data_IF_297281336539
#
_entry.id   IF_297281336539
#
_cell.length_a   1.000
_cell.length_b   1.000
_cell.length_c   1.000
_cell.angle_alpha   90.00
_cell.angle_beta   90.00
_cell.angle_gamma   90.00
#
_symmetry.space_group_name_H-M   'P 1'
#
loop_
_entity.id
_entity.type
_entity.pdbx_description
1 polymer ?
#
# COMPACT_ATOMS: atom_id res chain seq x y z
N UNK A 1 3.84 -35.82 -38.34
CA UNK A 1 2.70 -35.79 -37.79
C UNK A 1 2.11 -35.23 -36.87
N UNK A 2 2.88 -34.57 -36.18
CA UNK A 2 2.70 -33.38 -34.57
C UNK A 2 0.74 -33.27 -34.79
N UNK A 3 0.12 -33.38 -33.87
CA UNK A 3 -1.38 -33.31 -34.12
C UNK A 3 -1.63 -31.78 -33.92
N UNK A 4 -2.46 -31.19 -34.81
CA UNK A 4 -3.08 -30.09 -34.93
C UNK A 4 -4.51 -29.71 -33.86
N UNK A 5 -4.54 -31.09 -32.53
CA UNK A 5 -4.83 -30.64 -31.33
C UNK A 5 -4.62 -30.20 -30.67
N UNK A 6 -2.86 -30.02 -30.58
CA UNK A 6 -1.98 -29.85 -29.68
C UNK A 6 -1.77 -28.12 -29.43
N UNK A 7 -2.10 -27.36 -30.64
CA UNK A 7 -2.20 -25.96 -30.95
C UNK A 7 -2.72 -25.49 -30.78
N UNK A 8 -4.77 -25.98 -31.15
CA UNK A 8 -5.68 -25.41 -29.92
C UNK A 8 -6.10 -25.49 -28.65
N UNK A 9 -5.29 -26.27 -27.98
CA UNK A 9 -5.09 -26.61 -26.25
C UNK A 9 -4.59 -24.97 -26.22
N UNK A 10 -3.25 -25.19 -26.97
CA UNK A 10 -2.02 -23.91 -25.74
C UNK A 10 -3.11 -22.57 -26.41
N UNK A 11 -3.73 -22.43 -27.68
CA UNK A 11 -4.40 -21.18 -27.91
C UNK A 11 -5.87 -20.82 -26.90
N UNK A 12 -6.28 -22.19 -26.72
CA UNK A 12 -7.28 -21.65 -25.62
C UNK A 12 -6.98 -21.05 -24.07
N UNK A 13 -5.78 -22.00 -23.93
CA UNK A 13 -5.49 -21.40 -22.37
C UNK A 13 -4.53 -20.43 -22.65
N UNK A 14 -4.23 -19.71 -23.54
CA UNK A 14 -3.61 -18.27 -24.01
C UNK A 14 -4.48 -17.56 -24.16
N UNK A 15 -6.16 -17.78 -24.57
CA UNK A 15 -6.98 -16.73 -24.55
C UNK A 15 -7.97 -16.79 -23.19
N UNK A 16 -8.09 -17.77 -22.06
CA UNK A 16 -8.38 -18.10 -20.79
C UNK A 16 -7.12 -17.08 -19.97
N UNK A 17 -5.69 -16.78 -20.00
CA UNK A 17 -4.89 -16.17 -19.56
C UNK A 17 -5.28 -14.46 -19.17
N UNK A 18 -5.62 -14.60 -21.23
CA UNK A 18 -5.81 -12.90 -21.60
C UNK A 18 -6.92 -12.58 -21.12
N UNK A 19 -8.13 -13.40 -20.81
CA UNK A 19 -8.89 -12.95 -19.96
C UNK A 19 -9.27 -12.47 -18.66
N UNK A 20 -8.51 -12.85 -17.87
CA UNK A 20 -7.99 -12.75 -16.47
C UNK A 20 -7.33 -11.40 -16.33
N UNK A 21 -6.97 -10.75 -17.51
CA UNK A 21 -6.55 -9.42 -17.45
C UNK A 21 -7.20 -8.07 -17.47
N UNK A 22 -8.76 -8.11 -17.09
CA UNK A 22 -9.40 -7.47 -16.47
C UNK A 22 -9.08 -6.75 -15.40
N UNK A 23 -8.11 -5.71 -15.69
CA UNK A 23 -8.05 -4.40 -14.67
C UNK A 23 -7.96 -4.96 -13.21
N UNK A 24 -7.26 -5.98 -12.62
CA UNK A 24 -6.69 -5.66 -11.56
C UNK A 24 -6.05 -4.49 -11.21
N UNK A 25 -7.35 -3.16 -11.01
CA UNK A 25 -6.63 -1.94 -10.39
C UNK A 25 -6.30 -2.40 -8.99
N UNK A 26 -4.72 -2.33 -8.85
CA UNK A 26 -3.76 -2.68 -7.46
C UNK A 26 -4.83 -1.69 -6.26
N UNK A 27 -4.86 -2.43 -5.37
CA UNK A 27 -5.46 -1.52 -4.38
C UNK A 27 -4.94 -0.11 -4.31
N UNK A 28 -5.44 1.08 -4.75
CA UNK A 28 -4.85 2.61 -4.39
C UNK A 28 -4.61 2.65 -2.98
N UNK A 29 -4.81 1.76 -2.03
CA UNK A 29 -4.09 2.34 -0.72
C UNK A 29 -3.22 1.24 -0.40
N UNK A 30 -3.20 0.44 -1.32
CA UNK A 30 -2.26 -1.04 -0.81
C UNK A 30 -0.98 -1.21 -1.52
N UNK A 31 -0.73 0.03 -2.25
CA UNK A 31 0.44 0.13 -3.13
C UNK A 31 1.88 0.14 -1.98
N UNK A 32 2.16 -1.42 -1.60
CA UNK A 32 3.86 -1.55 -1.21
C UNK A 32 4.14 -2.87 -1.24
N UNK A 33 3.46 -4.18 -1.49
CA UNK A 33 3.49 -5.40 -1.14
C UNK A 33 4.55 -5.91 -2.65
N UNK A 34 4.58 -5.10 -3.59
CA UNK A 34 4.79 -5.69 -5.16
C UNK A 34 6.04 -4.79 -5.57
N UNK A 35 6.43 -3.74 -5.05
CA UNK A 35 7.15 -2.61 -5.89
C UNK A 35 8.28 -2.11 -4.53
N UNK A 36 9.54 -2.36 -4.73
CA UNK A 36 10.78 -2.09 -3.29
C UNK A 36 10.90 -0.88 -4.04
N UNK A 37 10.22 0.04 -3.06
CA UNK A 37 10.80 1.53 -3.20
C UNK A 37 12.02 2.13 -3.04
N UNK A 38 12.29 3.41 -3.98
CA UNK A 38 13.63 4.31 -3.58
C UNK A 38 14.37 4.32 -2.03
N UNK A 39 13.46 4.28 -1.25
CA UNK A 39 13.58 4.21 0.51
C UNK A 39 13.98 3.10 0.59
N UNK A 40 13.04 1.65 0.49
CA UNK A 40 13.37 0.81 1.17
C UNK A 40 15.09 -0.09 0.16
N UNK A 41 15.44 0.32 -0.81
CA UNK A 41 16.60 0.16 -1.44
C UNK A 41 17.97 0.80 -0.39
N UNK A 42 17.80 1.97 -0.08
CA UNK A 42 18.83 2.66 0.75
C UNK A 42 18.48 2.36 1.40
N UNK A 43 17.59 1.66 2.17
CA UNK A 43 17.47 0.92 3.55
C UNK A 43 18.15 -0.86 3.72
N UNK A 44 18.22 -1.01 2.44
CA UNK A 44 18.92 -2.67 2.15
C UNK A 44 20.25 -2.16 1.58
N UNK A 45 20.72 -1.24 0.77
CA UNK A 45 22.01 -0.61 0.44
C UNK A 45 23.07 -1.09 1.72
N UNK A 46 24.05 -1.43 1.38
CA UNK A 46 25.37 -1.45 2.12
C UNK A 46 26.31 -0.15 2.02
N UNK A 47 26.19 0.49 0.80
CA UNK A 47 26.59 1.80 0.86
C UNK A 47 26.01 2.52 -0.04
N UNK A 48 25.78 3.76 0.50
CA UNK A 48 24.92 4.44 -0.74
C UNK A 48 25.99 6.21 -0.84
N UNK A 49 26.07 6.56 -2.22
CA UNK A 49 26.28 7.82 -2.64
C UNK A 49 26.18 8.48 -3.59
N UNK A 50 26.16 9.77 -3.34
CA UNK A 50 26.04 10.81 -4.43
C UNK A 50 27.05 10.95 -5.55
N UNK A 51 27.50 10.85 -6.63
CA UNK A 51 28.61 10.60 -7.31
C UNK A 51 28.31 11.42 -8.88
N UNK A 52 29.20 12.08 -9.52
CA UNK A 52 29.05 12.74 -10.40
C UNK A 52 29.93 11.88 -11.54
N UNK A 53 29.06 11.96 -12.86
CA UNK A 53 29.55 10.87 -14.00
C UNK A 53 30.94 11.26 -14.37
N UNK A 54 32.28 11.20 -14.37
CA UNK A 54 33.65 11.35 -15.35
C UNK A 54 33.80 10.95 -16.36
N UNK A 55 33.29 9.86 -16.88
CA UNK A 55 32.75 10.27 -18.14
C UNK A 55 31.83 8.97 -18.34
N UNK A 56 31.52 8.40 -19.62
CA UNK A 56 30.31 7.63 -20.23
C UNK A 56 30.56 6.27 -20.14
N UNK A 57 31.60 5.47 -19.32
CA UNK A 57 32.18 4.68 -19.07
C UNK A 57 32.31 3.70 -17.70
N UNK A 58 30.99 4.05 -16.96
CA UNK A 58 30.84 4.00 -15.66
C UNK A 58 31.98 4.27 -14.69
N UNK A 59 32.19 5.42 -14.99
CA UNK A 59 33.39 5.98 -13.57
C UNK A 59 32.74 7.23 -13.26
N UNK A 60 32.66 6.81 -11.63
CA UNK A 60 31.86 8.09 -11.12
C UNK A 60 32.87 8.77 -9.85
N UNK A 61 32.64 9.76 -10.04
CA UNK A 61 33.61 10.63 -8.60
C UNK A 61 32.36 10.61 -7.33
N UNK A 62 32.82 10.50 -6.38
CA UNK A 62 31.96 10.53 -5.09
C UNK A 62 32.01 11.66 -4.54
N UNK A 63 30.73 12.28 -4.70
CA UNK A 63 30.72 13.70 -4.25
C UNK A 63 30.47 13.85 -2.40
N UNK A 64 29.53 12.99 -2.12
CA UNK A 64 28.84 12.41 -0.76
C UNK A 64 28.72 11.08 -0.50
N UNK A 65 29.09 10.81 0.79
CA UNK A 65 28.76 9.21 1.29
C UNK A 65 27.24 10.08 2.04
N UNK A 66 26.64 8.94 1.97
CA UNK A 66 24.92 9.09 2.65
C UNK A 66 24.98 8.20 3.46
N UNK A 67 25.08 6.18 3.04
CA UNK A 67 25.79 5.30 4.06
C UNK A 67 26.56 4.67 3.72
N UNK A 68 27.22 3.97 4.99
CA UNK A 68 28.04 2.77 4.98
C UNK A 68 30.12 3.63 4.54
N UNK A 69 31.12 2.85 4.37
CA UNK A 69 32.19 3.20 4.36
C UNK A 69 32.45 3.75 2.81
N UNK A 70 33.04 4.75 2.93
CA UNK A 70 33.85 5.51 1.87
C UNK A 70 34.57 6.85 1.60
N UNK A 71 35.22 6.95 0.79
CA UNK A 71 35.50 8.78 0.90
C UNK A 71 35.07 9.34 -0.30
N UNK A 72 34.86 10.47 -0.14
CA UNK A 72 34.25 11.97 -0.94
C UNK A 72 35.95 12.14 -1.79
N UNK A 73 35.51 11.98 -2.77
CA UNK A 73 36.68 12.33 -4.03
C UNK A 73 37.05 11.37 -4.75
N UNK A 74 36.69 9.60 -3.94
CA UNK A 74 37.12 8.74 -4.49
C UNK A 74 36.23 8.41 -6.01
N UNK A 75 37.17 7.41 -6.86
CA UNK A 75 36.91 7.11 -8.67
C UNK A 75 36.07 5.59 -8.11
N UNK A 76 34.67 5.67 -7.97
CA UNK A 76 34.17 3.95 -8.34
C UNK A 76 33.97 3.81 -9.79
N UNK A 77 34.14 2.56 -10.17
CA UNK A 77 33.80 2.29 -11.43
C UNK A 77 33.21 0.74 -11.65
N UNK A 78 32.28 1.06 -12.31
CA UNK A 78 30.97 -0.20 -13.05
C UNK A 78 30.87 -0.05 -14.01
N UNK A 79 31.33 -1.03 -14.76
CA UNK A 79 32.01 -0.74 -16.02
C UNK A 79 30.05 -1.74 -16.24
N UNK A 80 29.71 -0.94 -17.79
CA UNK A 80 28.19 -1.04 -17.83
C UNK A 80 27.02 -0.23 -16.75
N UNK A 81 27.50 0.71 -15.93
CA UNK A 81 26.77 1.55 -15.62
C UNK A 81 26.50 2.57 -16.49
N UNK A 82 25.74 3.34 -17.43
CA UNK A 82 25.67 4.18 -17.95
C UNK A 82 24.57 5.10 -17.46
N UNK A 83 24.33 6.42 -17.64
CA UNK A 83 24.43 7.83 -17.49
C UNK A 83 23.82 8.55 -18.97
N UNK A 84 22.22 8.76 -19.01
CA UNK A 84 21.21 8.54 -18.04
C UNK A 84 20.75 7.18 -17.93
N UNK A 85 20.99 6.89 -16.23
CA UNK A 85 19.64 5.61 -16.17
C UNK A 85 17.94 6.23 -16.47
N UNK A 86 17.05 5.65 -17.08
CA UNK A 86 15.75 6.04 -17.49
C UNK A 86 15.37 6.35 -16.50
N UNK A 87 14.45 7.59 -16.57
CA UNK A 87 14.06 8.32 -15.32
C UNK A 87 13.07 7.28 -14.68
N UNK A 88 13.05 6.91 -13.63
CA UNK A 88 12.29 5.75 -12.25
C UNK A 88 11.11 6.44 -12.25
N UNK A 89 9.79 6.32 -13.33
CA UNK A 89 8.51 6.67 -13.10
C UNK A 89 7.98 5.54 -12.54
N UNK A 90 7.35 5.59 -11.09
CA UNK A 90 6.78 4.94 -10.57
C UNK A 90 4.69 4.95 -10.72
N UNK A 91 5.25 3.71 -11.71
CA UNK A 91 3.87 3.71 -12.40
C UNK A 91 3.27 2.34 -11.53
N UNK A 92 1.82 2.57 -11.90
CA UNK A 92 1.06 1.38 -10.91
C UNK A 92 1.36 0.04 -11.19
N UNK A 93 1.73 -0.14 -12.48
CA UNK A 93 2.22 -1.32 -12.94
C UNK A 93 3.71 -1.51 -12.59
N UNK A 94 4.34 -0.75 -11.86
CA UNK A 94 6.20 -1.13 -11.05
C UNK A 94 6.68 0.17 -11.67
N UNK A 95 8.18 -0.46 -11.80
CA UNK A 95 9.15 0.70 -11.88
C UNK A 95 9.31 0.43 -13.43
N UNK A 96 8.28 1.49 -14.50
CA UNK A 96 8.85 1.04 -15.96
C UNK A 96 10.12 2.22 -16.61
N UNK A 97 10.79 1.93 -17.14
CA UNK A 97 11.76 2.26 -17.88
C UNK A 97 10.70 3.41 -19.24
N UNK A 98 11.14 4.50 -18.85
CA UNK A 98 10.56 5.44 -19.76
C UNK A 98 11.39 5.17 -21.01
N UNK A 99 10.91 5.78 -22.52
CA UNK A 99 10.98 5.19 -23.79
C UNK A 99 12.32 6.50 -24.06
N UNK A 100 12.89 7.15 -23.60
CA UNK A 100 13.97 8.28 -23.58
C UNK A 100 15.07 8.00 -24.11
N UNK A 101 15.01 8.53 -25.64
CA UNK A 101 16.75 8.40 -26.33
C UNK A 101 17.69 8.57 -25.16
N UNK A 102 18.85 7.78 -25.58
CA UNK A 102 19.87 8.07 -24.51
C UNK A 102 20.88 9.33 -24.87
N UNK A 103 20.20 10.39 -23.63
CA UNK A 103 20.39 12.34 -23.32
C UNK A 103 22.23 12.13 -23.42
N UNK A 104 22.68 13.19 -23.69
CA UNK A 104 23.99 13.31 -23.59
C UNK A 104 24.68 13.56 -22.48
N UNK A 105 26.06 13.27 -21.71
CA UNK A 105 25.99 12.98 -20.59
C UNK A 105 26.05 13.93 -19.53
N UNK A 106 24.96 14.18 -19.12
CA UNK A 106 24.52 14.99 -18.01
C UNK A 106 25.48 14.77 -16.98
N UNK A 107 26.25 15.99 -16.88
CA UNK A 107 27.26 15.88 -15.57
C UNK A 107 26.24 16.27 -13.93
N UNK A 108 25.54 15.91 -14.07
CA UNK A 108 24.31 15.73 -12.92
C UNK A 108 24.73 15.19 -11.55
N UNK A 109 24.96 15.50 -10.65
CA UNK A 109 25.32 13.76 -9.89
C UNK A 109 24.15 12.88 -9.82
N UNK A 110 24.50 11.74 -9.38
CA UNK A 110 23.76 10.77 -8.99
C UNK A 110 23.49 9.83 -7.87
N UNK A 111 22.71 9.23 -7.71
CA UNK A 111 22.26 8.73 -6.41
C UNK A 111 22.43 7.12 -7.16
N UNK A 112 24.18 6.48 -6.26
CA UNK A 112 24.22 4.95 -6.35
C UNK A 112 24.36 4.42 -5.20
N UNK A 113 23.81 3.36 -5.12
CA UNK A 113 23.96 2.29 -4.34
C UNK A 113 24.79 0.92 -4.58
N UNK A 114 25.22 0.03 -3.20
CA UNK A 114 26.20 -0.83 -3.34
C UNK A 114 25.69 -1.65 -2.74
N UNK A 115 25.96 -2.56 -3.27
CA UNK A 115 24.99 -4.03 -2.53
C UNK A 115 26.46 -5.26 -2.36
N UNK A 116 26.86 -5.48 -1.48
CA UNK A 116 28.18 -6.17 -0.52
C UNK A 116 27.89 -7.86 -1.09
N UNK A 117 27.03 -8.28 -1.68
CA UNK A 117 26.65 -9.83 -2.23
C UNK A 117 26.78 -10.07 -3.40
N UNK A 118 26.75 -9.21 -4.20
CA UNK A 118 26.57 -8.65 -5.94
C UNK A 118 27.53 -7.85 -6.43
N UNK A 119 28.29 -7.30 -5.17
CA UNK A 119 29.76 -6.31 -5.35
C UNK A 119 29.22 -5.77 -6.30
N UNK A 120 28.21 -4.72 -6.57
CA UNK A 120 27.87 -3.97 -7.78
C UNK A 120 27.30 -2.75 -7.41
N UNK A 121 27.47 -1.70 -8.03
CA UNK A 121 26.74 -0.33 -8.20
C UNK A 121 25.86 -0.41 -9.00
N UNK A 122 24.64 0.22 -8.24
CA UNK A 122 23.42 0.50 -9.43
C UNK A 122 23.10 2.47 -9.00
N UNK A 123 22.71 2.52 -10.08
CA UNK A 123 22.15 4.19 -10.13
C UNK A 123 20.58 4.06 -9.71
N UNK A 124 19.80 4.87 -8.94
CA UNK A 124 18.98 5.29 -8.70
C UNK A 124 18.20 6.19 -9.75
N UNK A 125 18.97 7.18 -10.22
CA UNK A 125 18.87 8.13 -10.81
C UNK A 125 19.77 9.89 -10.85
N UNK A 126 19.37 11.09 -11.56
CA UNK A 126 20.12 12.15 -10.93
C UNK A 126 19.62 12.93 -9.85
N UNK A 127 20.73 13.51 -8.57
CA UNK A 127 20.26 14.01 -7.41
C UNK A 127 20.73 14.98 -7.39
N UNK A 128 20.85 16.07 -6.94
CA UNK A 128 21.41 17.24 -5.80
C UNK A 128 22.52 16.99 -5.01
N UNK A 129 23.62 16.92 -4.60
CA UNK A 129 24.23 17.28 -3.42
C UNK A 129 23.54 17.34 -2.45
N UNK A 130 22.80 18.67 -2.20
CA UNK A 130 22.02 19.50 -1.10
C UNK A 130 21.31 18.52 -0.73
N UNK A 131 21.14 16.92 -1.36
CA UNK A 131 20.44 16.27 -0.33
C UNK A 131 20.78 15.51 0.25
N UNK A 132 21.88 15.07 0.69
CA UNK A 132 23.26 14.51 1.19
C UNK A 132 22.31 14.34 2.32
N UNK A 133 22.03 15.26 3.38
CA UNK A 133 21.85 15.37 4.65
C UNK A 133 20.62 15.07 4.70
N UNK A 134 19.72 14.87 3.81
CA UNK A 134 18.50 14.32 3.84
C UNK A 134 18.47 13.16 3.86
N UNK A 135 19.18 12.61 2.65
CA UNK A 135 19.05 10.90 2.85
C UNK A 135 20.06 10.19 3.75
N UNK A 136 20.93 11.08 4.67
CA UNK A 136 21.68 10.83 5.96
C UNK A 136 20.59 10.44 7.01
N UNK A 137 20.16 11.55 7.22
CA UNK A 137 18.93 11.68 8.17
C UNK A 137 17.34 10.62 7.89
N UNK A 138 17.40 10.07 6.67
CA UNK A 138 16.42 8.80 5.73
C UNK A 138 17.37 8.01 6.66
N UNK A 139 18.23 7.26 6.15
CA UNK A 139 19.11 6.38 6.41
C UNK A 139 18.96 5.84 7.98
N UNK A 140 18.98 6.94 8.47
CA UNK A 140 19.39 6.73 10.32
C UNK A 140 18.02 6.57 11.21
N UNK A 141 17.23 6.70 10.25
CA UNK A 141 15.67 6.35 10.88
C UNK A 141 15.57 4.91 10.78
N UNK A 142 16.28 4.08 10.27
CA UNK A 142 16.51 2.61 10.48
C UNK A 142 17.43 2.03 11.57
N UNK A 143 17.06 1.55 12.63
CA UNK A 143 18.37 1.28 13.25
C UNK A 143 18.43 -0.07 13.63
N UNK A 144 17.40 -0.75 13.35
CA UNK A 144 17.09 -2.08 13.77
C UNK A 144 17.76 -2.90 12.83
N UNK A 145 18.51 -4.21 12.90
CA UNK A 145 18.88 -4.78 12.25
C UNK A 145 17.77 -6.14 12.13
N UNK A 146 16.39 -6.20 12.86
CA UNK A 146 15.22 -7.08 12.85
C UNK A 146 14.50 -6.91 11.72
N UNK A 147 13.96 -7.70 11.21
CA UNK A 147 12.95 -8.02 10.19
C UNK A 147 11.74 -8.24 11.17
N UNK A 148 10.71 -7.67 10.65
CA UNK A 148 9.34 -7.69 11.65
C UNK A 148 8.96 -9.32 11.21
N UNK A 149 8.31 -10.06 11.75
CA UNK A 149 7.74 -11.28 11.61
C UNK A 149 6.82 -11.07 10.62
N UNK A 150 6.89 -11.81 9.74
CA UNK A 150 5.65 -11.93 8.48
C UNK A 150 4.54 -13.31 9.45
N UNK A 151 3.31 -12.44 9.49
CA UNK A 151 2.62 -13.77 10.00
C UNK A 151 1.85 -13.94 8.85
N UNK A 152 1.46 -15.22 8.75
CA UNK A 152 0.76 -15.30 7.51
C UNK A 152 -0.78 -15.86 8.29
N UNK A 153 -2.24 -15.52 7.69
CA UNK A 153 -2.04 -14.85 6.21
C UNK A 153 -2.31 -13.24 6.28
N UNK A 154 -1.33 -12.58 6.84
CA UNK A 154 -1.28 -10.97 7.30
C UNK A 154 -1.25 -10.42 5.58
N UNK A 155 -2.03 -10.11 4.84
CA UNK A 155 -2.75 -8.78 4.20
C UNK A 155 -1.79 -7.35 4.75
N UNK A 156 -0.55 -7.26 5.72
CA UNK A 156 0.20 -6.72 5.87
C UNK A 156 0.69 -6.33 4.56
N UNK A 157 0.33 -5.37 3.75
CA UNK A 157 0.33 -4.89 2.60
C UNK A 157 1.59 -4.25 2.53
N UNK A 158 2.17 -4.08 3.71
CA UNK A 158 3.28 -3.00 3.75
C UNK A 158 4.25 -3.89 4.96
N UNK A 159 5.57 -4.46 3.85
CA UNK A 159 6.47 -5.27 4.01
C UNK A 159 7.30 -4.25 4.31
N UNK A 160 7.08 -3.52 5.98
CA UNK A 160 7.96 -2.33 6.51
C UNK A 160 9.35 -3.31 7.03
N UNK A 161 10.07 -2.80 6.42
CA UNK A 161 11.54 -3.53 7.60
C UNK A 161 11.59 -2.60 8.65
N UNK A 162 10.72 -1.32 8.84
CA UNK A 162 11.09 -0.53 10.25
C UNK A 162 9.44 -0.99 11.06
N UNK A 163 10.10 -0.85 12.41
CA UNK A 163 9.14 -1.02 13.51
C UNK A 163 8.43 0.56 14.02
N UNK A 164 7.26 -0.03 14.52
CA UNK A 164 6.63 1.13 14.72
C UNK A 164 7.35 2.97 15.14
N UNK A 165 8.07 2.45 15.74
CA UNK A 165 8.91 3.61 16.43
C UNK A 165 9.95 4.01 15.47
N UNK A 166 10.72 3.26 14.61
CA UNK A 166 11.51 4.04 13.37
C UNK A 166 10.20 4.50 12.35
N UNK A 167 9.39 4.09 12.27
CA UNK A 167 7.83 4.69 11.37
C UNK A 167 7.87 5.99 11.75
N UNK A 168 7.77 6.43 12.87
CA UNK A 168 7.45 7.61 13.57
C UNK A 168 8.57 8.75 12.96
N UNK A 169 10.02 8.58 13.33
CA UNK A 169 11.35 9.27 12.63
C UNK A 169 10.98 9.44 11.59
N UNK A 170 11.10 8.75 10.70
CA UNK A 170 10.67 8.48 9.52
C UNK A 170 9.89 9.23 8.53
N UNK A 171 9.03 8.99 9.12
CA UNK A 171 7.32 9.99 8.07
C UNK A 171 7.48 11.40 8.47
N UNK A 172 8.69 12.01 9.26
CA UNK A 172 8.35 13.38 9.80
C UNK A 172 9.83 14.04 8.84
N UNK A 173 10.83 13.09 8.77
CA UNK A 173 11.96 13.48 7.43
C UNK A 173 11.41 13.48 6.67
N UNK A 174 10.20 12.53 5.58
CA UNK A 174 9.45 12.34 4.44
C UNK A 174 8.69 13.76 4.34
N UNK A 175 7.76 14.27 5.37
CA UNK A 175 6.58 14.58 4.72
C UNK A 175 7.21 16.23 4.34
N UNK A 176 8.40 16.71 4.36
CA UNK A 176 8.87 18.15 4.15
C UNK A 176 8.78 18.12 2.46
N UNK A 177 9.27 16.65 2.06
CA UNK A 177 10.01 16.71 0.69
C UNK A 177 8.88 15.72 -0.36
N UNK A 178 7.67 15.64 0.11
CA UNK A 178 6.26 14.70 -0.75
C UNK A 178 6.67 15.60 -1.98
N UNK A 179 6.69 16.61 -2.56
CA UNK A 179 6.76 17.67 -3.87
C UNK A 179 7.57 18.54 -4.11
N UNK A 180 9.06 17.54 -3.75
CA UNK A 180 10.29 18.21 -3.68
C UNK A 180 10.31 18.30 -5.57
N UNK A 181 11.11 19.55 -5.48
CA UNK A 181 11.22 19.79 -7.48
C UNK A 181 12.75 18.81 -7.72
N UNK A 182 13.00 17.96 -7.02
CA UNK A 182 14.41 17.14 -7.21
C UNK A 182 13.36 15.98 -7.27
N UNK A 183 13.04 15.32 -8.94
CA UNK A 183 12.05 14.13 -8.61
C UNK A 183 12.53 12.85 -8.26
N UNK A 184 13.38 12.24 -7.70
CA UNK A 184 13.71 11.17 -7.15
C UNK A 184 13.72 11.87 -5.55
N UNK A 185 13.99 12.95 -5.30
CA UNK A 185 13.74 13.17 -3.54
C UNK A 185 12.17 12.75 -3.09
N UNK A 186 11.32 13.78 -3.86
CA UNK A 186 9.70 13.38 -4.56
C UNK A 186 9.47 12.21 -4.69
N UNK A 187 9.96 10.72 -5.39
CA UNK A 187 9.85 9.85 -5.70
C UNK A 187 10.19 8.70 -4.29
N UNK A 188 10.82 9.17 -3.62
CA UNK A 188 11.62 8.25 -2.35
C UNK A 188 10.52 8.98 -1.18
N UNK A 189 10.40 10.51 -1.15
CA UNK A 189 9.35 10.75 0.01
C UNK A 189 7.64 10.20 -0.28
N UNK A 190 7.48 10.01 -1.17
CA UNK A 190 6.22 9.49 -1.97
C UNK A 190 6.13 7.88 -1.23
N UNK A 191 7.31 7.02 -1.71
CA UNK A 191 7.50 6.16 -1.67
C UNK A 191 7.26 5.65 -0.02
N UNK A 192 8.30 6.27 1.03
CA UNK A 192 7.95 5.78 2.00
C UNK A 192 6.48 6.50 2.89
N UNK A 193 5.88 7.72 2.56
CA UNK A 193 4.95 7.90 2.57
C UNK A 193 3.76 6.91 2.64
N UNK A 194 3.44 5.83 1.09
CA UNK A 194 2.76 4.87 0.93
C UNK A 194 2.81 3.66 1.34
N UNK A 195 4.12 3.47 2.01
CA UNK A 195 4.27 2.62 3.30
C UNK A 195 4.16 2.73 4.60
N UNK A 196 4.11 3.68 5.11
CA UNK A 196 3.83 4.28 5.98
C UNK A 196 2.56 3.68 6.94
N UNK A 197 2.29 3.16 8.15
CA UNK A 197 1.60 2.46 8.88
C UNK A 197 0.85 3.90 8.68
N UNK A 198 -0.87 3.91 8.93
CA UNK A 198 -1.92 4.73 9.12
C UNK A 198 -1.86 5.57 10.08
N UNK A 199 -1.59 4.77 11.63
CA UNK A 199 -1.54 5.57 12.55
C UNK A 199 -0.35 6.37 12.51
N UNK A 200 0.44 6.26 12.01
CA UNK A 200 1.84 6.61 11.75
C UNK A 200 1.92 8.35 11.28
N UNK A 201 0.99 7.65 9.98
CA UNK A 201 1.29 9.33 9.33
C UNK A 201 -0.08 9.86 9.96
N UNK A 202 -1.02 10.29 10.70
CA UNK A 202 -1.62 10.60 11.78
C UNK A 202 -1.00 11.59 12.29
N UNK A 203 0.27 11.64 12.78
CA UNK A 203 1.41 12.27 13.33
C UNK A 203 1.88 13.57 12.54
N UNK A 204 1.79 13.33 11.69
CA UNK A 204 1.67 14.30 10.53
C UNK A 204 1.02 15.80 10.82
N UNK A 205 -0.07 15.16 11.09
CA UNK A 205 -1.06 16.40 11.52
C UNK A 205 -0.82 18.09 11.27
N UNK A 206 0.22 18.06 12.22
CA UNK A 206 0.86 19.20 12.61
C UNK A 206 1.73 19.97 11.88
N UNK A 207 2.61 19.41 10.74
CA UNK A 207 3.16 19.59 9.64
C UNK A 207 2.61 19.92 8.39
N UNK A 208 1.42 19.26 8.27
CA UNK A 208 -0.06 19.44 7.04
C UNK A 208 -0.42 20.56 6.55
N UNK A 209 -0.33 21.47 5.53
CA UNK A 209 -1.00 22.19 5.14
C UNK A 209 -2.53 21.65 4.39
N UNK A 210 -3.59 21.87 4.67
CA UNK A 210 -4.73 21.34 4.16
C UNK A 210 -5.00 22.16 3.09
N UNK A 211 -4.70 23.29 2.64
CA UNK A 211 -5.33 23.91 1.19
C UNK A 211 -3.99 23.49 0.43
N UNK A 212 -3.26 23.33 0.82
CA UNK A 212 -1.82 22.17 -0.16
C UNK A 212 -2.60 21.30 -0.53
N UNK A 213 -2.98 20.56 0.47
CA UNK A 213 -3.20 18.76 0.17
C UNK A 213 -4.35 19.09 -0.31
N UNK A 214 -5.55 20.16 -0.66
CA UNK A 214 -6.94 20.01 -1.40
C UNK A 214 -6.05 20.73 -2.76
N UNK A 215 -5.14 21.10 -3.27
CA UNK A 215 -4.57 21.51 -4.58
C UNK A 215 -3.86 20.56 -4.93
N UNK A 216 -3.09 19.75 -4.12
CA UNK A 216 -2.80 18.57 -4.78
C UNK A 216 -3.69 17.23 -5.21
N UNK A 217 -4.66 17.09 -4.09
CA UNK A 217 -5.82 16.18 -4.84
C UNK A 217 -6.36 16.22 -6.34
N UNK A 218 -6.66 17.92 -6.71
CA UNK A 218 -7.26 17.86 -7.56
C UNK A 218 -5.79 18.11 -9.10
N UNK A 219 -4.91 18.11 -8.73
CA UNK A 219 -3.60 18.16 -9.56
C UNK A 219 -4.15 16.86 -10.56
N UNK A 220 -4.26 16.89 -11.74
CA UNK A 220 -3.84 15.70 -12.63
C UNK A 220 -2.47 15.30 -12.58
N UNK A 221 -1.57 16.17 -13.12
CA UNK A 221 -0.21 15.66 -12.51
C UNK A 221 0.44 14.30 -11.72
N UNK A 222 -0.70 14.81 -10.18
CA UNK A 222 -0.42 14.00 -9.44
C UNK A 222 -1.74 12.98 -9.07
N UNK A 223 -1.75 12.52 -10.08
CA UNK A 223 -3.31 11.26 -10.39
C UNK A 223 -2.26 10.05 -9.49
N UNK A 224 -1.66 10.00 -9.54
CA UNK A 224 -0.81 8.76 -9.28
C UNK A 224 -0.47 8.60 -7.47
N UNK A 225 -0.39 9.77 -7.26
CA UNK A 225 -0.55 9.78 -5.96
C UNK A 225 -1.44 10.55 -5.06
N UNK A 226 -2.72 10.56 -5.56
CA UNK A 226 -3.95 11.16 -5.32
C UNK A 226 -4.71 10.65 -4.28
N UNK A 227 -4.34 9.14 -3.93
CA UNK A 227 -4.88 8.42 -3.00
C UNK A 227 -4.29 8.71 -1.82
N UNK A 228 -3.14 8.76 -1.52
CA UNK A 228 -2.06 9.11 -0.52
C UNK A 228 -2.57 10.43 0.11
N UNK A 229 -2.47 11.64 -0.73
CA UNK A 229 -3.18 13.13 -0.69
C UNK A 229 -4.29 12.99 -0.25
N UNK A 230 -5.43 12.30 -0.69
CA UNK A 230 -6.62 12.39 0.16
C UNK A 230 -6.48 12.11 1.29
N UNK A 231 -6.05 10.89 1.83
CA UNK A 231 -5.64 10.66 2.99
C UNK A 231 -5.16 11.26 3.78
N UNK A 232 -4.30 12.01 3.67
CA UNK A 232 -3.47 13.44 4.51
C UNK A 232 -4.56 14.34 4.23
N UNK A 233 -5.22 14.62 3.34
CA UNK A 233 -6.38 15.66 3.68
C UNK A 233 -7.24 15.58 4.40
N UNK A 234 -7.81 13.75 4.93
CA UNK A 234 -8.73 13.41 6.21
C UNK A 234 -8.05 13.78 7.05
N UNK A 235 -6.76 13.69 7.62
CA UNK A 235 -5.98 14.08 8.78
C UNK A 235 -5.57 15.13 9.00
N UNK A 236 -5.54 16.24 7.98
CA UNK A 236 -5.20 17.92 8.40
C UNK A 236 -6.46 18.75 8.13
N UNK A 237 -7.31 18.46 7.43
CA UNK A 237 -8.57 18.94 6.78
C UNK A 237 -9.63 19.47 7.95
N UNK A 238 -10.37 20.74 7.50
CA UNK A 238 -11.87 20.74 8.35
C UNK A 238 -12.93 20.53 7.63
N UNK A 239 -14.04 21.68 7.93
CA UNK A 239 -15.59 21.63 7.09
C UNK A 239 -15.59 21.99 5.70
N UNK A 240 -14.25 22.43 5.32
CA UNK A 240 -13.88 22.72 3.44
C UNK A 240 -13.41 21.57 2.92
N UNK A 241 -12.87 21.17 3.59
CA UNK A 241 -12.56 19.26 3.16
C UNK A 241 -13.30 18.06 2.71
N UNK A 242 -14.60 18.53 4.39
CA UNK A 242 -15.45 17.31 4.73
C UNK A 242 -16.50 18.05 3.31
N UNK A 243 -16.57 19.15 2.95
CA UNK A 243 -17.66 19.57 1.72
C UNK A 243 -17.07 18.91 0.64
N UNK A 244 -15.86 19.10 0.25
CA UNK A 244 -15.03 18.77 -1.08
C UNK A 244 -15.08 17.01 -0.98
N UNK A 245 -15.10 16.29 -0.22
CA UNK A 245 -14.74 15.21 -0.16
C UNK A 245 -16.58 14.12 -0.62
N UNK A 246 -17.36 14.72 0.49
CA UNK A 246 -18.77 14.77 -0.31
C UNK A 246 -19.25 14.70 -1.47
N UNK A 247 -18.77 15.64 -1.92
CA UNK A 247 -19.00 16.31 -3.48
C UNK A 247 -17.92 15.15 -4.64
N UNK A 248 -17.05 14.84 -4.03
CA UNK A 248 -16.08 13.30 -4.83
C UNK A 248 -16.67 12.60 -4.88
N UNK A 249 -17.08 11.80 -3.51
CA UNK A 249 -17.87 10.76 -3.12
C UNK A 249 -19.22 10.57 -3.75
N UNK A 250 -20.11 11.32 -3.49
CA UNK A 250 -21.31 11.76 -4.68
C UNK A 250 -20.91 11.53 -6.02
N UNK A 251 -20.31 12.03 -6.33
CA UNK A 251 -19.79 11.98 -7.81
C UNK A 251 -19.44 10.35 -8.40
N UNK A 252 -18.47 9.59 -6.99
CA UNK A 252 -18.16 8.86 -7.77
C UNK A 252 -19.06 7.75 -7.71
N UNK A 253 -20.28 7.63 -6.50
CA UNK A 253 -21.44 6.88 -5.96
C UNK A 253 -22.16 7.11 -7.24
N UNK A 254 -22.35 8.05 -7.90
CA UNK A 254 -23.37 8.36 -9.29
C UNK A 254 -22.89 7.93 -10.57
N UNK A 255 -21.41 7.83 -10.64
CA UNK A 255 -20.90 7.04 -11.75
C UNK A 255 -20.59 5.65 -11.64
N UNK A 256 -20.39 5.16 -10.49
CA UNK A 256 -19.87 3.78 -9.94
C UNK A 256 -18.05 3.70 -10.24
N UNK A 257 -17.96 4.98 -10.25
CA UNK A 257 -16.36 4.59 -10.02
C UNK A 257 -15.59 4.76 -8.83
N UNK A 258 -15.02 3.08 -8.66
CA UNK A 258 -14.29 3.23 -7.29
C UNK A 258 -13.28 3.60 -7.73
N UNK A 259 -12.33 4.01 -8.16
CA UNK A 259 -11.11 4.36 -8.56
C UNK A 259 -10.75 5.54 -7.19
N UNK A 260 -9.94 4.95 -6.50
CA UNK A 260 -9.81 6.25 -5.32
C UNK A 260 -11.01 6.43 -3.68
N UNK A 261 -11.89 5.55 -4.17
CA UNK A 261 -13.07 5.56 -3.33
C UNK A 261 -12.71 5.08 -2.08
N UNK A 262 -11.61 4.32 -1.60
CA UNK A 262 -11.68 3.87 -0.34
C UNK A 262 -10.78 4.92 -0.09
N UNK A 263 -10.00 5.64 -0.49
CA UNK A 263 -9.41 6.57 -0.18
C UNK A 263 -9.92 8.36 0.37
N UNK A 264 -10.95 8.20 -0.34
CA UNK A 264 -12.13 8.94 0.01
C UNK A 264 -12.90 8.76 1.35
N UNK A 265 -13.43 7.42 1.18
CA UNK A 265 -13.98 7.11 2.09
C UNK A 265 -13.35 7.32 3.85
N UNK A 266 -12.15 6.77 3.54
CA UNK A 266 -11.22 6.69 4.48
C UNK A 266 -11.45 8.55 5.13
N UNK A 267 -10.75 9.05 4.31
CA UNK A 267 -10.17 10.34 4.51
C UNK A 267 -11.92 11.60 5.45
N UNK A 268 -13.13 11.05 4.89
CA UNK A 268 -14.49 11.37 5.17
C UNK A 268 -14.25 10.76 6.48
N UNK A 269 -14.55 9.59 6.79
CA UNK A 269 -14.22 8.75 8.03
C UNK A 269 -13.46 9.85 8.82
N UNK A 270 -12.29 10.34 8.72
CA UNK A 270 -11.20 10.21 9.37
C UNK A 270 -11.67 11.90 9.70
N UNK A 271 -12.20 12.87 9.33
CA UNK A 271 -12.85 13.96 9.29
C UNK A 271 -14.41 13.84 10.40
N UNK A 272 -14.98 13.22 10.21
CA UNK A 272 -16.23 12.55 11.04
C UNK A 272 -16.35 11.76 12.03
N UNK A 273 -15.11 11.04 11.94
CA UNK A 273 -15.56 9.80 13.12
C UNK A 273 -16.35 9.12 13.40
N UNK A 274 -16.69 8.23 14.27
CA UNK A 274 -17.38 7.09 14.36
C UNK A 274 -18.94 7.34 13.79
N UNK A 275 -19.22 8.48 13.64
CA UNK A 275 -20.99 8.34 13.48
C UNK A 275 -21.11 7.93 11.78
N UNK A 276 -20.28 8.79 11.00
CA UNK A 276 -19.96 8.17 9.73
C UNK A 276 -20.09 6.79 9.33
N UNK A 277 -20.01 5.98 10.17
CA UNK A 277 -20.15 4.37 9.60
C UNK A 277 -21.75 4.19 9.70
N UNK A 278 -22.32 4.42 10.52
CA UNK A 278 -23.77 4.34 9.95
C UNK A 278 -24.39 4.68 8.64
N UNK A 279 -23.56 5.40 8.16
CA UNK A 279 -23.48 6.10 6.69
C UNK A 279 -23.04 4.96 5.57
N UNK A 280 -22.43 4.65 5.78
CA UNK A 280 -21.48 3.95 5.26
C UNK A 280 -21.78 2.62 5.14
N UNK A 281 -22.82 1.49 6.23
CA UNK A 281 -23.57 -0.04 6.47
C UNK A 281 -24.42 0.93 5.57
N UNK A 282 -25.69 1.71 5.34
CA UNK A 282 -26.61 1.57 5.09
C UNK A 282 -26.37 1.52 3.35
N UNK A 283 -25.25 2.71 2.92
CA UNK A 283 -24.75 2.83 1.29
C UNK A 283 -24.38 1.92 0.88
N UNK A 284 -23.21 1.04 1.84
CA UNK A 284 -22.51 0.09 1.24
C UNK A 284 -22.97 -1.30 1.30
N UNK A 285 -23.78 -1.51 2.49
CA UNK A 285 -23.79 -2.74 2.84
C UNK A 285 -25.00 -3.47 2.90
N UNK A 286 -25.90 -2.37 3.26
CA UNK A 286 -27.37 -2.39 2.73
C UNK A 286 -28.34 -2.10 1.83
N UNK A 287 -27.70 -1.26 0.68
CA UNK A 287 -27.88 -1.07 -0.63
C UNK A 287 -27.30 -2.09 -1.63
N UNK A 288 -28.08 -3.67 -1.92
CA UNK A 288 -27.91 -4.87 -2.36
C UNK A 288 -27.82 -4.26 -4.11
N UNK A 289 -27.73 -2.94 -4.45
CA UNK A 289 -27.54 -2.54 -5.66
C UNK A 289 -26.19 -2.26 -5.94
N UNK A 290 -25.32 -1.96 -4.75
CA UNK A 290 -23.61 -1.75 -5.28
C UNK A 290 -22.96 -2.80 -5.20
N UNK A 291 -21.98 -2.13 -6.55
CA UNK A 291 -21.12 -3.43 -7.25
C UNK A 291 -19.94 -3.68 -5.84
N UNK A 292 -19.99 -4.80 -6.51
CA UNK A 292 -18.46 -5.25 -5.21
C UNK A 292 -17.45 -4.36 -5.11
N UNK A 293 -16.68 -3.03 -6.70
CA UNK A 293 -15.21 -2.42 -5.89
C UNK A 293 -15.38 -1.65 -5.54
N UNK A 294 -17.48 -0.98 -5.03
CA UNK A 294 -17.91 -0.15 -4.52
C UNK A 294 -17.70 -0.55 -2.33
N UNK A 295 -17.73 -1.76 -2.59
CA UNK A 295 -18.37 -2.34 -1.15
C UNK A 295 -16.91 -2.87 -0.67
N UNK A 296 -15.84 -3.10 -1.55
CA UNK A 296 -14.66 -3.63 -0.95
C UNK A 296 -13.72 -2.21 -0.85
N UNK A 297 -14.20 -1.26 -1.75
CA UNK A 297 -13.60 0.08 -1.16
C UNK A 297 -14.24 0.22 0.14
N UNK A 298 -14.97 0.33 0.61
CA UNK A 298 -15.54 0.83 1.91
C UNK A 298 -15.40 -0.46 2.89
N UNK A 299 -15.07 -1.56 2.27
CA UNK A 299 -14.36 -2.16 3.40
C UNK A 299 -12.95 -1.74 4.24
N UNK A 300 -11.98 -1.69 2.74
CA UNK A 300 -11.11 -1.12 3.20
C UNK A 300 -10.67 0.12 3.73
N UNK A 301 -11.36 1.35 3.59
CA UNK A 301 -11.52 2.08 4.25
C UNK A 301 -11.91 2.05 5.73
N UNK A 302 -12.60 1.21 6.05
CA UNK A 302 -12.97 0.88 7.25
C UNK A 302 -11.66 -0.21 8.30
N UNK A 303 -11.13 -1.33 7.41
CA UNK A 303 -9.79 -1.71 7.86
C UNK A 303 -9.00 -0.24 7.99
N UNK A 304 -8.26 0.45 7.19
CA UNK A 304 -7.13 1.82 7.69
C UNK A 304 -7.56 2.10 8.81
N UNK A 305 -9.01 2.21 8.88
CA UNK A 305 -9.15 2.84 10.50
C UNK A 305 -9.32 1.97 11.41
N UNK A 306 -9.66 0.63 11.27
CA UNK A 306 -9.81 -0.88 12.34
C UNK A 306 -8.42 -0.83 13.10
N UNK A 307 -7.65 -0.59 11.63
CA UNK A 307 -5.99 -1.45 12.07
C UNK A 307 -5.82 0.42 12.98
N UNK A 308 -5.77 0.96 13.02
CA UNK A 308 -5.51 2.13 13.42
C UNK A 308 -5.98 2.61 14.81
N UNK A 309 -6.94 2.39 14.64
CA UNK A 309 -7.52 2.00 16.29
C UNK A 309 -7.75 3.99 16.79
N UNK A 310 -7.75 4.65 16.38
CA UNK A 310 -7.95 6.24 16.06
C UNK A 310 -9.64 6.71 16.50
N UNK A 311 -9.76 7.92 15.59
CA UNK A 311 -10.75 8.76 15.21
C UNK A 311 -12.07 7.87 15.01
N UNK A 312 -11.60 6.80 14.66
CA UNK A 312 -13.00 5.81 14.15
C UNK A 312 -12.24 4.38 15.34
N UNK A 313 -13.23 3.95 16.38
CA UNK A 313 -12.46 3.08 17.02
C UNK A 313 -13.07 1.22 16.52
N UNK A 314 -11.69 0.75 16.72
CA UNK A 314 -11.78 -0.49 16.14
C UNK A 314 -13.33 -1.53 16.20
N UNK A 315 -13.42 -1.37 17.77
CA UNK A 315 -14.85 -1.94 18.01
C UNK A 315 -15.84 -1.56 16.95
N UNK A 316 -16.33 -0.45 16.91
CA UNK A 316 -17.26 0.00 15.60
C UNK A 316 -17.00 -0.58 14.17
N UNK A 317 -15.89 -0.57 14.20
CA UNK A 317 -15.26 -0.75 12.78
C UNK A 317 -15.56 -3.02 12.26
N UNK A 318 -15.87 -3.31 13.89
CA UNK A 318 -16.06 -4.99 14.53
C UNK A 318 -17.32 -4.85 14.18
N UNK A 319 -18.37 -4.20 14.32
CA UNK A 319 -19.53 -3.81 14.50
C UNK A 319 -20.34 -3.54 12.95
N UNK A 320 -19.82 -3.17 12.19
CA UNK A 320 -20.08 -2.81 10.64
C UNK A 320 -19.48 -4.19 10.01
N UNK A 321 -18.19 -4.95 10.18
CA UNK A 321 -18.14 -6.23 9.86
C UNK A 321 -19.47 -7.13 10.23
N UNK A 322 -19.35 -7.05 11.17
CA UNK A 322 -20.96 -7.66 11.76
C UNK A 322 -22.02 -7.78 10.67
N UNK A 323 -22.36 -6.58 10.63
CA UNK A 323 -24.08 -5.82 9.64
C UNK A 323 -23.41 -6.45 8.62
N UNK A 324 -22.56 -6.05 7.84
CA UNK A 324 -21.94 -6.66 6.80
C UNK A 324 -22.27 -8.39 6.44
N UNK A 325 -21.73 -9.02 7.49
CA UNK A 325 -22.05 -10.31 7.62
C UNK A 325 -23.47 -11.24 7.93
N UNK A 326 -24.58 -10.09 8.44
CA UNK A 326 -25.85 -10.28 8.33
C UNK A 326 -26.31 -9.78 7.37
N UNK A 327 -26.18 -8.39 6.68
CA UNK A 327 -26.70 -8.29 5.59
C UNK A 327 -26.28 -8.96 3.82
N UNK A 328 -25.17 -9.26 4.17
CA UNK A 328 -24.40 -9.72 2.80
C UNK A 328 -23.75 -11.05 3.30
N UNK A 329 -24.70 -12.13 3.65
CA UNK A 329 -24.07 -13.34 3.75
C UNK A 329 -22.77 -14.23 2.79
N UNK A 330 -23.47 -13.61 1.34
CA UNK A 330 -22.34 -14.40 0.25
C UNK A 330 -21.07 -13.59 0.33
N UNK A 331 -20.56 -12.34 0.95
CA UNK A 331 -19.63 -11.58 0.68
C UNK A 331 -19.13 -11.59 2.29
N UNK A 332 -19.38 -12.40 3.48
CA UNK A 332 -19.41 -12.50 4.70
C UNK A 332 -17.92 -13.03 5.11
N UNK A 333 -16.90 -13.31 3.77
CA UNK A 333 -15.41 -13.77 3.96
C UNK A 333 -14.51 -12.75 4.00
N UNK A 334 -15.14 -11.52 3.14
CA UNK A 334 -13.85 -10.53 3.10
C UNK A 334 -13.40 -10.16 4.30
N UNK A 335 -13.97 -10.06 5.59
CA UNK A 335 -13.78 -9.42 6.65
C UNK A 335 -13.21 -10.60 8.11
N UNK A 336 -13.66 -11.67 7.24
CA UNK A 336 -13.10 -13.10 8.48
C UNK A 336 -11.72 -13.16 9.23
N UNK A 337 -10.97 -12.82 8.07
CA UNK A 337 -9.28 -12.75 8.60
C UNK A 337 -8.67 -11.74 9.53
N UNK A 338 -9.16 -10.44 9.13
CA UNK A 338 -9.33 -9.37 9.96
C UNK A 338 -9.88 -9.43 11.42
N UNK A 339 -11.21 -9.91 11.49
CA UNK A 339 -11.71 -10.00 12.47
C UNK A 339 -10.91 -11.60 13.25
N UNK A 340 -10.15 -12.42 12.90
CA UNK A 340 -9.61 -13.02 13.75
C UNK A 340 -8.11 -12.40 14.15
N UNK A 341 -7.85 -11.65 13.11
CA UNK A 341 -6.38 -11.16 13.62
C UNK A 341 -6.41 -10.26 14.55
N UNK A 342 -7.65 -9.57 14.99
CA UNK A 342 -8.43 -8.97 16.18
C UNK A 342 -8.93 -9.56 17.41
N UNK A 343 -8.77 -10.97 16.71
CA UNK A 343 -9.43 -12.06 17.79
C UNK A 343 -10.83 -11.08 18.35
N UNK A 344 -11.45 -10.75 17.26
CA UNK A 344 -13.10 -10.62 17.30
C UNK A 344 -13.93 -11.57 17.17
N UNK A 345 -14.54 -12.38 18.09
CA UNK A 345 -14.82 -13.91 17.58
C UNK A 345 -16.20 -13.73 17.95
N UNK A 346 -17.07 -12.54 18.06
CA UNK A 346 -18.44 -12.50 17.96
C UNK A 346 -19.03 -13.13 17.02
N UNK A 347 -18.66 -13.18 15.87
CA UNK A 347 -18.90 -13.45 14.62
C UNK A 347 -18.82 -14.88 14.31
N UNK A 348 -18.44 -15.78 15.68
CA UNK A 348 -18.40 -17.55 15.75
C UNK A 348 -19.94 -17.93 14.66
N UNK A 349 -20.82 -17.74 15.77
CA UNK A 349 -22.16 -18.91 15.48
C UNK A 349 -22.69 -17.89 13.90
N UNK A 350 -22.64 -16.89 13.59
CA UNK A 350 -23.04 -16.34 12.12
C UNK A 350 -21.81 -16.92 11.15
N UNK A 351 -21.32 -17.77 11.06
CA UNK A 351 -20.01 -17.67 10.40
C UNK A 351 -20.18 -19.25 10.11
N UNK A 352 -20.73 -20.39 11.50
CA UNK A 352 -20.77 -21.71 11.51
C UNK A 352 -22.20 -21.63 10.72
N UNK A 353 -23.09 -20.76 11.16
CA UNK A 353 -24.85 -21.15 9.93
C UNK A 353 -24.41 -20.57 8.60
N UNK A 354 -23.37 -19.41 7.96
CA UNK A 354 -23.03 -19.45 7.08
C UNK A 354 -22.15 -20.58 6.24
N UNK A 355 -21.41 -21.18 6.77
CA UNK A 355 -21.20 -22.56 6.49
C UNK A 355 -22.00 -23.81 6.47
N UNK A 356 -22.47 -23.82 7.08
CA UNK A 356 -23.86 -24.83 7.13
C UNK A 356 -25.11 -24.75 6.05
N UNK A 357 -25.14 -23.79 5.36
CA UNK A 357 -26.10 -23.35 4.68
C UNK A 357 -25.67 -22.81 3.22
N UNK A 358 -24.16 -22.92 2.77
CA UNK A 358 -23.05 -23.18 1.77
C UNK A 358 -23.63 -21.30 1.41
N UNK A 359 -24.06 -20.67 2.28
CA UNK A 359 -24.78 -18.79 1.46
C UNK A 359 -22.96 -18.34 0.59
N UNK A 360 -21.86 -18.94 1.32
CA UNK A 360 -20.75 -18.27 0.48
C UNK A 360 -20.35 -19.59 -0.94
N UNK A 361 -19.90 -18.76 -1.82
CA UNK A 361 -19.48 -19.47 -2.53
C UNK A 361 -18.48 -19.54 -3.70
N UNK A 362 -17.75 -18.76 -3.03
CA UNK A 362 -15.97 -18.44 -3.38
C UNK A 362 -15.62 -19.15 -2.54
N UNK A 363 -14.44 -20.22 -3.07
CA UNK A 363 -13.53 -20.93 -2.21
C UNK A 363 -12.64 -20.63 -1.24
N UNK A 364 -12.11 -19.17 -1.50
CA UNK A 364 -11.40 -18.46 -0.56
C UNK A 364 -11.94 -17.49 0.14
N UNK A 365 -12.73 -17.10 0.34
CA UNK A 365 -14.28 -16.57 0.92
C UNK A 365 -14.32 -17.51 2.09
N UNK A 366 -14.95 -19.15 1.17
CA UNK A 366 -14.91 -20.10 2.64
C UNK A 366 -13.75 -20.58 3.46
N UNK A 367 -12.67 -20.76 2.91
CA UNK A 367 -10.98 -20.76 3.40
C UNK A 367 -10.97 -19.95 4.67
N UNK A 368 -11.52 -18.32 4.49
CA UNK A 368 -11.34 -17.27 5.36
C UNK A 368 -11.74 -17.52 6.71
N UNK A 369 -13.30 -17.85 6.14
CA UNK A 369 -14.57 -18.57 7.45
C UNK A 369 -13.77 -19.16 7.80
N UNK A 370 -13.31 -20.84 7.37
CA UNK A 370 -13.11 -21.83 8.10
C UNK A 370 -11.25 -21.41 9.06
N UNK A 371 -10.75 -20.27 8.68
CA UNK A 371 -9.43 -19.78 8.97
C UNK A 371 -9.64 -19.33 10.83
N UNK A 372 -10.82 -18.57 10.18
CA UNK A 372 -11.41 -17.35 11.49
C UNK A 372 -12.05 -18.77 12.62
N UNK A 373 -12.82 -19.85 11.67
CA UNK A 373 -13.36 -20.58 12.94
C UNK A 373 -12.73 -21.72 13.53
N UNK A 374 -11.41 -22.20 13.01
CA UNK A 374 -10.20 -22.66 13.64
C UNK A 374 -9.77 -21.91 14.54
N UNK A 375 -9.32 -20.21 14.46
CA UNK A 375 -9.19 -19.67 15.34
C UNK A 375 -9.74 -19.40 16.80
N UNK A 376 -10.85 -19.63 16.48
CA UNK A 376 -12.20 -19.43 17.63
C UNK A 376 -11.77 -20.07 18.75
N UNK A 377 -11.76 -19.42 19.94
CA UNK A 377 -12.04 -20.61 20.89
C UNK A 377 -13.68 -20.66 20.97
N UNK A 378 -14.15 -19.71 20.72
CA UNK A 378 -15.85 -20.10 20.68
C UNK A 378 -16.27 -21.50 19.74
N UNK A 379 -15.35 -21.85 18.79
CA UNK A 379 -15.80 -22.97 17.72
C UNK A 379 -16.14 -24.36 18.76
N UNK A 380 -14.91 -24.30 19.06
CA UNK A 380 -14.61 -25.15 20.59
C UNK A 380 -15.40 -25.66 21.36
N UNK A 381 -16.02 -24.28 21.94
CA UNK A 381 -17.12 -24.54 23.12
C UNK A 381 -18.50 -24.69 22.06
N UNK A 382 -18.75 -24.32 21.01
CA UNK A 382 -20.17 -24.45 20.67
C UNK A 382 -20.61 -25.96 20.07
N UNK A 383 -19.13 -26.79 19.49
CA UNK A 383 -18.95 -28.25 19.52
C UNK A 383 -19.07 -28.71 20.67
N UNK A 384 -18.27 -28.55 21.80
CA UNK A 384 -18.23 -29.56 23.14
C UNK A 384 -20.17 -29.46 23.62
N UNK A 385 -21.05 -28.02 23.37
CA UNK A 385 -22.58 -28.10 23.54
C UNK A 385 -23.09 -28.92 22.46
N UNK A 386 -22.63 -29.52 21.37
CA UNK A 386 -23.33 -30.18 20.30
C UNK A 386 -22.96 -31.73 19.83
N UNK A 387 -23.20 -32.47 21.09
CA UNK A 387 -22.60 -33.87 21.20
C UNK A 387 -23.03 -34.53 19.99
N UNK A 388 -24.10 -34.39 19.20
CA UNK A 388 -24.87 -34.98 17.83
C UNK A 388 -24.28 -35.29 16.89
N UNK A 389 -22.69 -34.62 16.62
CA UNK A 389 -21.49 -34.59 15.29
C UNK A 389 -20.87 -36.07 14.98
N UNK A 390 -20.70 -36.49 16.20
CA UNK A 390 -19.67 -37.50 16.64
C UNK A 390 -20.51 -39.12 16.55
N UNK A 391 -21.54 -39.09 16.15
CA UNK A 391 -22.60 -40.29 16.12
C UNK A 391 -23.46 -40.94 14.78
N UNK A 392 -22.67 -39.73 13.58
CA UNK A 392 -23.13 -40.10 12.57
C UNK A 392 -21.54 -40.89 11.72
N UNK A 393 -21.55 -41.92 11.87
CA UNK A 393 -20.53 -42.45 10.83
C UNK A 393 -21.05 -42.42 9.32
#
# INVERSE_FOLDING_TARGET
MVTKASVRLLVSLGCVILAFAGNAQACAICFSGLVVTPGQRLDAADQAVIATPVDGQGRFRVMEIVKGDGTVGDILVQPGLVTPVAEAVMSVDGLTVGDGEAAKLDRKPVLLFHDKVSEKWTSLGAMSVDFAGWLRQLAQTKQSAETPKRIWPQLTLTSSYLTDAEWRDRIVVVAQQLESPEPLVAAIAYGELSRAPYAVTRLLKPQLDAAKLLTWTNDPRLASRRSAYTLLLGIAGGSGAVVALEQQIGAALATGDANNLSALLAADLELRGASRVDWLETTFFADHQRRLPEIQAALLALSVHGGADGTVPRQRVIEAYRYLIKARKPMAGFVAMELADWEAWDATADYVAIIRSKAVRDPAEEFAILSYLQRSPLTTAQAALDPSADQRQ
#
